data_IF_546361204224
#
_entry.id   IF_546361204224
#
_cell.length_a   1.000
_cell.length_b   1.000
_cell.length_c   1.000
_cell.angle_alpha   90.00
_cell.angle_beta   90.00
_cell.angle_gamma   90.00
#
_symmetry.space_group_name_H-M   'P 1'
#
loop_
_entity.id
_entity.type
_entity.pdbx_description
1 polymer ?
#
# COMPACT_ATOMS: atom_id res chain seq x y z
N UNK A 1 1.82 28.79 -4.76
CA UNK A 1 0.78 28.15 -3.66
C UNK A 1 -0.49 28.27 -4.17
N UNK A 2 -1.13 26.74 -4.72
CA UNK A 2 -2.84 27.23 -5.22
C UNK A 2 -3.45 26.91 -3.88
N UNK A 3 -4.35 28.14 -3.25
CA UNK A 3 -5.60 27.39 -2.66
C UNK A 3 -6.49 27.14 -3.50
N UNK A 4 -6.95 26.01 -3.09
CA UNK A 4 -7.90 25.69 -3.13
C UNK A 4 -9.15 25.56 -2.20
N UNK A 5 -9.95 26.44 -2.90
CA UNK A 5 -11.34 26.81 -1.86
C UNK A 5 -12.23 25.74 -1.30
N UNK A 6 -12.45 26.59 -0.09
CA UNK A 6 -13.20 25.05 0.43
C UNK A 6 -14.44 24.36 0.02
N UNK A 7 -14.90 24.98 -1.16
CA UNK A 7 -15.93 24.69 -1.92
C UNK A 7 -15.73 23.36 -2.15
N UNK A 8 -14.37 23.05 -2.98
CA UNK A 8 -14.57 21.41 -3.69
C UNK A 8 -14.51 20.00 -2.81
N UNK A 9 -14.56 20.42 -1.50
CA UNK A 9 -14.93 19.27 -1.13
C UNK A 9 -15.97 18.61 -0.30
N UNK A 10 -17.24 18.99 -1.16
CA UNK A 10 -18.43 18.56 -1.82
C UNK A 10 -19.23 18.41 -2.96
N UNK A 11 -18.08 18.07 -3.88
CA UNK A 11 -18.90 18.03 -4.70
C UNK A 11 -19.08 16.24 -5.13
N UNK A 12 -18.38 15.29 -4.41
CA UNK A 12 -18.50 14.13 -4.15
C UNK A 12 -19.77 13.18 -3.75
N UNK A 13 -19.58 13.88 -3.11
CA UNK A 13 -21.35 13.48 -2.25
C UNK A 13 -22.82 14.22 -2.90
N UNK A 14 -23.43 12.99 -3.44
CA UNK A 14 -24.48 12.69 -4.03
C UNK A 14 -26.30 13.20 -3.21
N UNK A 15 -25.80 12.49 -1.32
CA UNK A 15 -26.89 12.62 -1.18
C UNK A 15 -27.27 13.51 -0.08
N UNK A 16 -28.36 14.53 -0.37
CA UNK A 16 -28.77 15.61 0.63
C UNK A 16 -28.86 15.65 1.69
N UNK A 17 -28.38 14.13 2.46
CA UNK A 17 -28.52 14.23 4.07
C UNK A 17 -27.32 13.34 4.70
N UNK A 18 -26.02 13.59 4.05
CA UNK A 18 -25.17 13.18 4.51
C UNK A 18 -24.12 13.48 5.41
N UNK A 19 -24.34 13.31 6.44
CA UNK A 19 -23.48 14.13 7.59
C UNK A 19 -21.79 13.91 7.29
N UNK A 20 -21.26 12.64 6.44
CA UNK A 20 -19.95 12.74 5.75
C UNK A 20 -19.52 14.22 5.49
N UNK A 21 -20.97 15.19 4.92
CA UNK A 21 -19.64 16.06 4.30
C UNK A 21 -19.21 17.29 5.13
N UNK A 22 -19.85 17.41 6.26
CA UNK A 22 -19.84 18.04 7.61
C UNK A 22 -18.63 17.91 8.71
N UNK A 23 -18.46 16.56 8.56
CA UNK A 23 -17.21 15.79 8.79
C UNK A 23 -15.86 16.43 8.99
N UNK A 24 -15.23 16.88 10.27
CA UNK A 24 -14.39 17.93 10.52
C UNK A 24 -13.52 16.38 11.15
N UNK A 25 -11.99 16.84 10.53
CA UNK A 25 -11.00 15.93 11.18
C UNK A 25 -10.66 15.65 12.37
N UNK A 26 -10.85 14.49 13.28
CA UNK A 26 -10.44 14.46 14.74
C UNK A 26 -9.34 13.91 14.66
N UNK A 27 -8.88 12.71 14.36
CA UNK A 27 -8.39 11.21 14.51
C UNK A 27 -6.83 11.95 13.53
N UNK A 28 -6.14 11.61 14.52
CA UNK A 28 -4.31 11.74 13.85
C UNK A 28 -4.23 10.62 12.76
N UNK A 29 -5.34 9.70 12.02
CA UNK A 29 -5.32 9.10 10.87
C UNK A 29 -5.93 10.01 9.77
N UNK A 30 -6.50 10.96 10.23
CA UNK A 30 -7.42 12.05 9.04
C UNK A 30 -6.38 12.79 8.68
N UNK A 31 -6.50 12.99 7.07
CA UNK A 31 -5.40 13.69 6.10
C UNK A 31 -5.52 14.80 6.53
N UNK A 32 -4.19 15.65 6.71
CA UNK A 32 -4.21 17.16 6.80
C UNK A 32 -4.47 17.42 5.54
N UNK A 33 -5.04 18.60 5.29
CA UNK A 33 -5.36 19.42 4.20
C UNK A 33 -4.59 20.07 2.98
N UNK A 34 -3.09 19.84 3.54
CA UNK A 34 -2.22 19.74 2.34
C UNK A 34 -2.57 18.25 1.79
N UNK A 35 -2.14 17.36 2.97
CA UNK A 35 -2.30 15.93 2.30
C UNK A 35 -3.44 15.29 1.52
N UNK A 36 -4.63 15.72 1.65
CA UNK A 36 -5.82 15.98 0.45
C UNK A 36 -5.64 16.74 -0.60
N UNK A 37 -4.85 17.38 -0.35
CA UNK A 37 -4.86 18.68 -1.55
C UNK A 37 -3.79 17.73 -2.55
N UNK A 38 -2.71 16.74 -2.34
CA UNK A 38 -2.04 16.04 -2.98
C UNK A 38 -2.63 14.65 -3.58
N UNK A 39 -3.69 14.12 -2.92
CA UNK A 39 -4.10 12.54 -3.03
C UNK A 39 -5.49 13.29 -3.84
N UNK A 40 -6.10 14.10 -3.53
CA UNK A 40 -7.80 14.40 -4.39
C UNK A 40 -7.33 14.01 -5.46
N UNK A 41 -6.72 14.53 -6.79
CA UNK A 41 -6.84 14.64 -7.45
C UNK A 41 -6.75 13.36 -8.49
N UNK A 42 -6.26 12.44 -7.81
CA UNK A 42 -5.86 11.14 -7.98
C UNK A 42 -7.11 10.20 -7.74
N UNK A 43 -7.48 10.62 -6.37
CA UNK A 43 -8.47 9.71 -6.00
C UNK A 43 -9.82 10.18 -6.77
N UNK A 44 -10.47 11.35 -7.37
CA UNK A 44 -11.46 11.29 -8.12
C UNK A 44 -11.06 11.22 -9.51
N UNK A 45 -9.74 11.00 -10.20
CA UNK A 45 -10.08 10.48 -11.24
C UNK A 45 -9.76 8.88 -11.39
N UNK A 46 -9.32 8.47 -10.13
CA UNK A 46 -9.42 7.16 -9.75
C UNK A 46 -10.74 6.57 -9.92
N UNK A 47 -12.03 7.69 -9.01
CA UNK A 47 -13.84 7.05 -9.09
C UNK A 47 -14.33 7.56 -10.14
N UNK A 48 -13.51 8.23 -11.20
CA UNK A 48 -14.18 8.96 -12.69
C UNK A 48 -14.27 7.83 -13.46
N UNK A 49 -12.56 6.96 -13.45
CA UNK A 49 -12.56 5.89 -14.37
C UNK A 49 -13.45 4.61 -14.05
N UNK A 50 -14.23 4.55 -13.31
CA UNK A 50 -15.26 3.53 -12.80
C UNK A 50 -16.39 4.31 -14.23
N UNK A 51 -16.26 3.38 -15.50
CA UNK A 51 -17.46 3.53 -15.94
C UNK A 51 -18.85 3.07 -15.73
N UNK A 52 -19.03 2.38 -14.96
CA UNK A 52 -20.18 1.38 -14.83
C UNK A 52 -20.47 1.15 -12.87
N UNK A 53 -22.00 1.68 -12.49
CA UNK A 53 -22.20 1.75 -11.28
C UNK A 53 -22.31 2.40 -10.84
N UNK A 54 -23.32 2.76 -9.14
CA UNK A 54 -24.25 3.39 -9.06
C UNK A 54 -22.62 4.63 -8.08
N UNK A 55 -23.56 6.33 -8.44
CA UNK A 55 -22.07 6.97 -7.94
C UNK A 55 -22.02 7.46 -6.53
N UNK A 56 -20.54 7.03 -6.25
CA UNK A 56 -20.36 7.42 -4.60
C UNK A 56 -21.21 8.24 -4.23
N UNK A 57 -22.01 7.75 -3.29
CA UNK A 57 -22.74 8.29 -2.08
C UNK A 57 -22.07 9.28 -1.13
N UNK A 58 -21.00 9.05 -0.30
CA UNK A 58 -19.96 9.54 0.24
C UNK A 58 -19.14 10.38 0.12
N UNK A 59 -18.72 10.81 0.85
CA UNK A 59 -17.36 11.92 0.75
C UNK A 59 -16.62 11.07 0.76
N UNK A 60 -15.19 11.49 -0.38
CA UNK A 60 -14.33 10.74 -1.00
C UNK A 60 -13.42 11.08 0.11
N UNK A 61 -13.09 12.36 0.52
CA UNK A 61 -12.11 12.44 1.89
C UNK A 61 -12.28 11.60 3.40
N UNK A 62 -13.32 11.60 3.35
CA UNK A 62 -14.19 10.54 4.46
C UNK A 62 -14.13 9.17 4.82
N UNK A 63 -14.20 8.82 2.95
CA UNK A 63 -13.93 7.74 2.61
C UNK A 63 -12.50 7.01 2.95
N UNK A 64 -11.48 8.03 2.62
CA UNK A 64 -10.04 7.41 2.60
C UNK A 64 -9.88 7.69 4.21
N UNK A 65 -10.40 8.72 4.69
CA UNK A 65 -9.98 9.13 6.03
C UNK A 65 -10.47 7.97 6.94
N UNK A 66 -11.34 7.39 6.99
CA UNK A 66 -11.57 6.04 7.33
C UNK A 66 -11.24 4.42 7.04
N UNK A 67 -10.48 4.44 5.84
CA UNK A 67 -9.94 3.42 5.76
C UNK A 67 -8.05 3.61 6.20
N UNK A 68 -7.52 4.92 6.53
CA UNK A 68 -6.74 5.57 7.00
C UNK A 68 -7.19 5.23 8.91
N UNK A 69 -8.06 5.43 9.00
CA UNK A 69 -8.63 4.94 10.76
C UNK A 69 -7.84 3.45 10.91
N UNK A 70 -8.86 2.65 9.67
CA UNK A 70 -9.07 1.46 10.54
C UNK A 70 -7.32 0.64 9.77
N UNK A 71 -6.81 1.03 8.73
CA UNK A 71 -5.44 0.64 9.01
C UNK A 71 -4.39 1.43 9.84
N UNK A 72 -4.77 2.41 10.65
CA UNK A 72 -3.18 2.52 11.41
C UNK A 72 -4.06 2.35 12.72
N UNK A 73 -4.84 2.15 13.19
CA UNK A 73 -5.51 1.46 14.34
C UNK A 73 -5.86 -0.21 14.86
N UNK A 74 -5.29 -0.60 13.58
CA UNK A 74 -5.78 -2.14 13.41
C UNK A 74 -7.10 -2.87 13.56
N UNK A 75 -8.20 -1.93 13.89
CA UNK A 75 -9.60 -2.47 14.24
C UNK A 75 -9.97 -2.93 13.30
N UNK A 76 -11.43 -3.80 14.08
CA UNK A 76 -12.37 -4.83 12.88
C UNK A 76 -13.55 -3.24 12.12
N UNK A 77 -13.16 -3.52 10.78
CA UNK A 77 -14.71 -2.67 10.29
C UNK A 77 -15.76 -2.59 10.96
N UNK A 78 -16.33 -3.17 11.41
CA UNK A 78 -17.60 -3.01 12.42
C UNK A 78 -17.39 -2.05 13.36
N UNK A 79 -16.24 -2.18 13.90
CA UNK A 79 -15.22 -1.11 15.14
C UNK A 79 -15.44 0.72 14.52
N UNK A 80 -15.41 0.81 13.55
CA UNK A 80 -15.53 2.17 13.01
C UNK A 80 -16.19 3.01 13.50
N UNK A 81 -15.86 4.25 13.55
CA UNK A 81 -16.72 4.91 14.73
C UNK A 81 -17.91 5.79 13.58
N UNK A 82 -18.56 6.33 14.51
CA UNK A 82 -20.07 6.52 14.15
C UNK A 82 -20.13 8.17 13.14
N UNK A 83 -19.00 8.70 13.41
CA UNK A 83 -18.38 10.20 12.69
C UNK A 83 -17.84 9.83 11.14
N UNK A 84 -17.79 8.79 11.01
CA UNK A 84 -17.36 8.02 9.54
C UNK A 84 -18.41 7.74 8.92
N UNK A 85 -18.30 7.26 7.41
CA UNK A 85 -19.42 6.76 6.80
C UNK A 85 -19.38 5.17 7.04
N UNK A 86 -21.09 4.61 7.00
CA UNK A 86 -21.17 3.53 7.29
C UNK A 86 -19.69 2.39 6.47
N UNK A 87 -19.38 1.64 8.02
CA UNK A 87 -18.20 0.14 7.71
C UNK A 87 -18.43 -0.18 6.43
N UNK A 88 -19.82 -0.67 6.21
CA UNK A 88 -20.14 -1.16 4.95
C UNK A 88 -20.17 -0.89 3.70
N UNK A 89 -19.85 0.60 3.87
CA UNK A 89 -19.60 1.28 2.57
C UNK A 89 -18.07 1.55 2.34
N UNK A 90 -17.45 1.60 3.61
CA UNK A 90 -16.00 1.98 3.41
C UNK A 90 -15.62 0.94 3.03
N UNK A 91 -16.16 -0.46 3.35
CA UNK A 91 -15.25 -1.65 3.09
C UNK A 91 -15.40 -2.05 1.79
N UNK A 92 -16.08 -1.84 1.22
CA UNK A 92 -16.79 -1.71 -0.36
C UNK A 92 -16.33 -0.49 -1.34
N UNK A 93 -15.69 -0.05 -0.68
CA UNK A 93 -15.12 1.44 -1.48
C UNK A 93 -13.18 0.67 -1.21
N UNK A 94 -13.21 0.19 -0.20
CA UNK A 94 -11.36 -0.02 0.12
C UNK A 94 -11.62 -1.34 -1.15
N UNK A 95 -12.22 -2.56 -0.71
CA UNK A 95 -12.07 -3.93 -1.59
C UNK A 95 -12.44 -3.34 -3.28
N UNK A 96 -12.57 -2.53 -3.77
CA UNK A 96 -12.79 -2.02 -4.71
C UNK A 96 -11.69 -1.03 -5.06
N UNK A 97 -11.01 -0.43 -4.51
CA UNK A 97 -9.94 0.00 -4.49
C UNK A 97 -8.55 -0.73 -4.48
N UNK A 98 -8.99 -1.84 -3.66
CA UNK A 98 -7.39 -2.45 -3.80
C UNK A 98 -7.64 -3.64 -5.19
N UNK A 99 -8.84 -3.91 -5.12
CA UNK A 99 -8.88 -4.95 -6.38
C UNK A 99 -8.39 -4.11 -7.43
N UNK A 100 -8.43 -3.24 -7.85
CA UNK A 100 -7.99 -2.34 -8.70
C UNK A 100 -6.22 -2.06 -8.59
N UNK A 101 -5.62 -2.03 -7.65
CA UNK A 101 -4.47 -2.02 -7.05
C UNK A 101 -4.27 -0.44 -7.15
N UNK A 102 -5.36 0.07 -6.59
CA UNK A 102 -5.06 1.98 -6.70
C UNK A 102 -4.43 2.34 -5.28
N UNK A 103 -4.44 1.75 -4.30
CA UNK A 103 -3.37 2.53 -2.93
C UNK A 103 -2.17 2.15 -3.64
N UNK A 104 -1.55 0.82 -4.34
CA UNK A 104 0.14 0.63 -4.82
C UNK A 104 0.15 1.82 -5.66
N UNK A 105 -0.43 1.78 -6.80
CA UNK A 105 -0.26 2.48 -7.98
C UNK A 105 -0.13 4.07 -7.50
N UNK A 106 -0.75 4.41 -6.46
CA UNK A 106 -0.96 6.04 -5.80
C UNK A 106 0.92 5.85 -4.61
N UNK A 107 0.94 4.84 -4.12
CA UNK A 107 2.36 5.05 -3.40
C UNK A 107 2.93 5.04 -4.34
N UNK A 108 3.41 4.32 -5.58
CA UNK A 108 4.24 4.33 -6.33
C UNK A 108 4.27 5.70 -7.25
N UNK A 109 3.04 6.65 -7.43
CA UNK A 109 3.24 7.99 -8.03
C UNK A 109 4.04 8.79 -6.99
N UNK A 110 3.03 8.67 -5.57
CA UNK A 110 3.99 9.78 -4.45
C UNK A 110 5.09 9.68 -4.42
N UNK A 111 5.45 8.21 -4.53
CA UNK A 111 7.17 8.08 -4.00
C UNK A 111 8.46 8.29 -5.56
N UNK A 112 7.53 8.28 -6.37
CA UNK A 112 8.29 9.38 -7.66
C UNK A 112 8.79 10.61 -7.91
N UNK A 113 7.34 11.44 -7.18
CA UNK A 113 7.65 12.48 -7.28
C UNK A 113 8.04 13.12 -5.96
N UNK A 114 8.36 12.38 -4.84
CA UNK A 114 9.30 12.70 -3.54
C UNK A 114 10.61 12.53 -3.92
N UNK A 115 11.26 11.50 -4.72
CA UNK A 115 12.74 11.49 -5.09
C UNK A 115 12.56 12.27 -5.79
N UNK A 116 11.86 12.96 -6.85
CA UNK A 116 12.56 14.12 -7.80
C UNK A 116 12.84 15.22 -7.17
N UNK A 117 11.78 15.82 -6.50
CA UNK A 117 11.24 16.62 -5.60
C UNK A 117 12.73 16.73 -4.33
N UNK A 118 13.27 15.49 -4.24
CA UNK A 118 14.88 15.18 -3.49
C UNK A 118 15.40 15.19 -4.58
N UNK A 119 15.89 16.00 -5.61
CA UNK A 119 16.68 15.70 -6.65
C UNK A 119 17.28 14.66 -7.07
N UNK A 120 16.25 13.65 -6.96
CA UNK A 120 16.39 11.99 -7.27
C UNK A 120 15.85 11.65 -9.11
N UNK A 121 16.20 10.71 -9.25
CA UNK A 121 15.99 10.08 -10.58
C UNK A 121 14.35 9.72 -9.68
N UNK A 122 13.62 9.25 -10.27
CA UNK A 122 12.30 8.71 -10.67
C UNK A 122 12.31 7.55 -9.60
N UNK A 123 13.15 6.99 -10.23
CA UNK A 123 13.19 5.06 -10.47
C UNK A 123 14.21 5.34 -9.59
N UNK A 124 14.19 4.11 -8.39
CA UNK A 124 15.36 3.62 -7.42
C UNK A 124 16.46 3.00 -8.20
N UNK A 125 17.87 2.96 -8.47
CA UNK A 125 18.65 2.07 -8.38
C UNK A 125 19.15 1.14 -7.75
N UNK A 126 18.55 1.18 -6.54
CA UNK A 126 19.01 0.34 -5.71
C UNK A 126 17.83 0.19 -4.68
N UNK A 127 18.15 -0.98 -3.80
CA UNK A 127 17.23 -1.35 -2.98
C UNK A 127 17.50 -2.34 -1.89
N UNK A 128 16.75 -1.64 -0.70
CA UNK A 128 16.97 -2.66 0.70
C UNK A 128 16.20 -3.45 0.73
N UNK A 129 16.56 -4.90 0.77
CA UNK A 129 15.22 -6.21 1.41
C UNK A 129 15.75 -6.53 2.76
N UNK A 130 14.19 -6.63 3.34
CA UNK A 130 13.92 -7.48 4.37
C UNK A 130 12.94 -8.25 4.92
N UNK A 131 12.70 -8.67 6.36
CA UNK A 131 11.92 -9.75 6.56
C UNK A 131 11.31 -9.60 7.44
N UNK A 132 9.97 -9.40 7.66
CA UNK A 132 9.31 -9.14 8.92
C UNK A 132 8.25 -10.92 9.25
N UNK A 133 8.08 -11.32 10.78
CA UNK A 133 7.38 -11.99 10.83
C UNK A 133 6.24 -11.66 11.68
N UNK A 134 5.13 -11.57 11.27
CA UNK A 134 4.03 -10.64 12.02
C UNK A 134 3.09 -11.99 12.70
N UNK A 135 2.99 -11.99 14.11
CA UNK A 135 2.10 -12.80 14.87
C UNK A 135 0.56 -13.06 13.87
N UNK A 136 -0.03 -14.05 13.66
CA UNK A 136 -1.73 -13.85 13.59
C UNK A 136 -2.71 -13.90 14.83
N UNK A 137 -3.90 -12.98 14.38
CA UNK A 137 -4.61 -13.31 15.22
C UNK A 137 -4.83 -15.29 15.16
N UNK A 138 -5.58 -15.25 16.57
CA UNK A 138 -5.94 -17.10 16.36
C UNK A 138 -7.13 -17.07 15.92
N UNK A 139 -8.06 -15.89 15.56
CA UNK A 139 -8.81 -16.08 14.21
C UNK A 139 -8.72 -15.93 12.57
N UNK A 140 -7.44 -15.83 12.56
CA UNK A 140 -6.67 -15.92 11.01
C UNK A 140 -6.77 -17.47 10.75
N UNK A 141 -7.86 -17.64 9.35
CA UNK A 141 -7.79 -19.52 9.15
C UNK A 141 -5.97 -19.88 8.80
N UNK A 142 -6.01 -20.93 9.41
CA UNK A 142 -4.55 -21.70 8.63
C UNK A 142 -4.24 -21.65 7.30
N UNK A 143 -5.31 -21.44 6.50
CA UNK A 143 -4.62 -21.86 5.06
C UNK A 143 -3.81 -20.80 4.49
N UNK A 144 -3.75 -19.16 5.67
CA UNK A 144 -2.98 -18.42 5.18
C UNK A 144 -1.96 -17.73 5.54
N UNK A 145 -1.76 -18.77 6.96
CA UNK A 145 -0.79 -18.59 7.93
C UNK A 145 -0.06 -19.89 7.92
N UNK A 146 1.25 -19.61 8.79
CA UNK A 146 1.90 -20.90 8.72
C UNK A 146 3.11 -20.66 10.43
N UNK A 147 2.84 -21.62 10.70
CA UNK A 147 4.28 -21.70 11.70
C UNK A 147 5.79 -21.35 11.36
N UNK A 148 6.45 -20.36 12.16
CA UNK A 148 7.80 -19.94 11.99
C UNK A 148 8.61 -21.12 12.91
N UNK A 149 8.98 -22.03 12.95
CA UNK A 149 10.11 -22.58 13.52
C UNK A 149 11.28 -22.12 14.53
N UNK A 150 11.96 -20.81 13.87
CA UNK A 150 13.12 -20.27 14.71
C UNK A 150 12.38 -19.30 15.80
N UNK A 151 11.10 -18.57 15.04
CA UNK A 151 10.75 -17.44 15.98
C UNK A 151 9.34 -18.00 17.24
N UNK A 152 8.94 -19.58 17.10
CA UNK A 152 8.02 -20.11 17.82
C UNK A 152 6.64 -19.52 17.65
N UNK A 153 6.39 -18.70 16.28
CA UNK A 153 5.10 -18.02 15.81
C UNK A 153 4.41 -18.54 15.05
N UNK A 154 3.09 -18.66 15.16
CA UNK A 154 2.24 -18.89 14.00
C UNK A 154 1.75 -17.32 13.43
N UNK A 155 2.07 -17.41 12.21
CA UNK A 155 1.89 -16.38 11.39
C UNK A 155 2.06 -15.81 9.97
N UNK A 156 2.18 -14.37 9.37
CA UNK A 156 2.47 -14.33 7.74
C UNK A 156 3.82 -13.54 7.90
N UNK A 157 4.70 -13.93 7.12
CA UNK A 157 5.90 -13.45 6.51
C UNK A 157 6.05 -11.94 5.71
N UNK A 158 6.02 -10.75 5.96
CA UNK A 158 6.10 -9.78 5.29
C UNK A 158 7.38 -9.44 4.50
N UNK A 159 7.87 -9.99 3.25
CA UNK A 159 9.14 -9.41 2.46
C UNK A 159 8.87 -8.36 1.93
N UNK A 160 9.64 -7.38 2.53
CA UNK A 160 9.83 -6.26 1.83
C UNK A 160 11.01 -5.73 1.30
N UNK A 161 10.97 -4.63 0.19
CA UNK A 161 11.85 -4.22 -0.34
C UNK A 161 11.59 -2.53 -0.33
N UNK A 162 12.78 -1.62 0.37
CA UNK A 162 12.27 0.11 0.13
C UNK A 162 13.73 0.50 -0.68
N UNK A 163 13.75 2.01 -1.10
CA UNK A 163 15.16 2.09 -1.80
C UNK A 163 15.79 2.68 -0.24
N UNK A 164 17.31 3.53 -0.61
CA UNK A 164 17.62 4.30 0.25
C UNK A 164 16.78 5.11 0.89
N UNK A 165 16.24 5.99 0.78
CA UNK A 165 15.27 6.58 1.50
C UNK A 165 14.68 6.13 2.68
N UNK A 166 14.37 4.98 2.36
CA UNK A 166 13.20 4.00 3.66
C UNK A 166 11.55 4.20 2.53
N UNK A 167 11.20 4.76 1.27
CA UNK A 167 10.14 4.58 0.51
C UNK A 167 10.06 2.97 0.04
N UNK A 168 9.24 2.60 0.33
CA UNK A 168 8.60 1.17 -0.17
C UNK A 168 8.26 1.01 -1.56
N UNK A 169 9.54 -0.16 -1.78
CA UNK A 169 9.21 -0.23 -3.37
C UNK A 169 8.09 -1.45 -4.20
N UNK A 170 8.20 -2.71 -3.00
CA UNK A 170 7.71 -3.81 -3.13
C UNK A 170 7.11 -4.50 -1.64
N UNK A 171 6.07 -5.14 -1.56
CA UNK A 171 5.60 -6.48 -0.57
C UNK A 171 5.31 -7.38 -1.30
N UNK A 172 5.88 -8.71 -0.68
CA UNK A 172 5.10 -9.82 -0.71
C UNK A 172 4.53 -10.06 0.65
N UNK A 173 3.35 -10.89 0.85
CA UNK A 173 3.41 -11.41 1.94
C UNK A 173 3.09 -13.14 1.73
N UNK A 174 3.21 -13.86 2.73
CA UNK A 174 3.30 -15.33 2.52
C UNK A 174 2.75 -15.90 4.17
N UNK A 175 2.81 -16.89 3.85
CA UNK A 175 3.17 -18.17 5.41
C UNK A 175 4.16 -17.68 6.05
N UNK A 176 4.32 -17.56 7.45
CA UNK A 176 5.34 -17.24 7.63
C UNK A 176 6.42 -18.67 7.83
N UNK A 177 5.51 -20.10 7.43
CA UNK A 177 6.60 -21.56 7.35
C UNK A 177 7.87 -21.16 5.83
N UNK A 178 7.05 -20.17 4.88
CA UNK A 178 8.06 -19.60 3.84
C UNK A 178 8.75 -19.10 4.45
N UNK A 179 10.59 -19.57 4.34
CA UNK A 179 11.61 -19.33 4.32
C UNK A 179 11.77 -17.62 4.02
N UNK A 180 12.93 -16.93 4.12
CA UNK A 180 13.25 -15.58 3.76
C UNK A 180 13.78 -15.83 2.08
N UNK A 181 14.56 -16.73 2.02
CA UNK A 181 15.21 -16.83 0.72
C UNK A 181 13.82 -17.41 -0.26
N UNK A 182 13.04 -18.12 -0.06
CA UNK A 182 12.05 -18.20 -0.93
C UNK A 182 11.32 -17.36 -1.25
N UNK A 183 10.65 -16.43 0.10
CA UNK A 183 10.07 -14.91 -0.26
C UNK A 183 11.09 -13.76 -1.04
N UNK A 184 11.83 -13.88 -0.68
CA UNK A 184 13.07 -12.88 -1.39
C UNK A 184 12.77 -13.29 -3.15
N UNK A 185 13.21 -14.31 -3.49
CA UNK A 185 12.37 -14.74 -5.34
C UNK A 185 11.30 -14.16 -5.48
N UNK A 186 9.97 -14.16 -4.85
CA UNK A 186 8.90 -13.57 -4.90
C UNK A 186 9.10 -11.83 -5.21
N UNK A 187 9.43 -11.60 -4.14
CA UNK A 187 9.79 -9.67 -4.17
C UNK A 187 10.81 -9.73 -5.23
N UNK A 188 12.13 -10.92 -5.49
CA UNK A 188 12.99 -10.22 -7.00
C UNK A 188 11.91 -9.78 -7.76
N UNK A 189 11.27 -11.02 -7.95
CA UNK A 189 10.59 -10.81 -9.65
C UNK A 189 9.57 -9.73 -9.85
N UNK A 190 8.40 -9.49 -8.11
CA UNK A 190 7.53 -8.25 -8.14
C UNK A 190 8.53 -6.94 -8.55
N UNK A 191 10.36 -7.00 -7.71
CA UNK A 191 11.30 -5.61 -8.10
C UNK A 191 11.50 -6.06 -9.74
N UNK A 192 11.99 -6.65 -10.45
CA UNK A 192 12.39 -6.16 -11.57
C UNK A 192 11.64 -6.45 -12.36
N UNK A 193 10.13 -6.72 -12.59
CA UNK A 193 8.95 -6.68 -13.09
C UNK A 193 8.65 -4.82 -13.20
N UNK A 194 9.10 -4.57 -11.92
CA UNK A 194 8.46 -2.87 -11.96
C UNK A 194 9.35 -1.69 -12.15
N UNK A 195 10.92 -2.33 -11.93
CA UNK A 195 11.90 -1.28 -11.88
C UNK A 195 13.33 -2.24 -12.35
N UNK A 196 13.47 -1.63 -13.98
CA UNK A 196 14.33 -1.99 -14.66
C UNK A 196 15.68 -1.29 -14.83
N UNK A 197 15.47 -0.23 -13.34
CA UNK A 197 16.86 0.79 -13.26
C UNK A 197 17.30 0.35 -12.18
N UNK A 198 16.68 -1.16 -11.32
CA UNK A 198 17.58 -1.70 -10.22
C UNK A 198 18.67 -2.26 -10.87
N UNK A 199 20.10 -1.76 -10.06
CA UNK A 199 21.59 -2.41 -9.76
C UNK A 199 22.02 -2.95 -8.62
N UNK A 200 21.48 -2.87 -7.98
CA UNK A 200 21.92 -3.16 -6.58
C UNK A 200 20.39 -3.50 -5.71
N UNK A 201 21.10 -4.37 -4.68
CA UNK A 201 20.29 -4.65 -3.76
C UNK A 201 21.31 -5.50 -2.45
N UNK A 202 20.59 -4.68 -0.98
CA UNK A 202 21.20 -4.72 0.07
C UNK A 202 20.18 -5.80 1.09
N UNK A 203 20.69 -6.68 1.48
CA UNK A 203 20.21 -7.73 2.41
C UNK A 203 20.71 -8.20 3.88
N UNK A 204 19.99 -8.87 4.64
CA UNK A 204 20.95 -9.25 5.75
C UNK A 204 21.40 -10.87 5.51
N UNK A 205 22.20 -10.94 6.63
CA UNK A 205 22.59 -12.81 6.68
C UNK A 205 21.78 -13.61 6.12
N UNK A 206 20.13 -13.72 6.72
CA UNK A 206 19.16 -14.41 6.31
C UNK A 206 19.47 -15.09 4.88
N UNK A 207 19.26 -13.55 3.97
CA UNK A 207 19.46 -13.98 2.56
C UNK A 207 21.15 -14.42 2.06
N UNK A 208 21.75 -14.24 2.46
CA UNK A 208 23.02 -15.52 2.09
C UNK A 208 22.94 -16.68 1.58
N UNK A 209 23.80 -16.62 0.28
CA UNK A 209 24.29 -17.78 -0.05
C UNK A 209 24.41 -17.68 -1.38
N UNK A 210 25.50 -18.54 -2.31
CA UNK A 210 25.47 -18.38 -3.62
C UNK A 210 23.97 -18.66 -4.50
N UNK A 211 23.59 -19.26 -4.27
CA UNK A 211 22.70 -20.07 -5.02
C UNK A 211 21.54 -19.31 -5.04
N UNK A 212 20.94 -18.29 -4.14
CA UNK A 212 20.27 -17.17 -4.05
C UNK A 212 20.86 -15.96 -4.97
N UNK A 213 22.16 -15.42 -4.69
CA UNK A 213 22.58 -14.70 -5.56
C UNK A 213 22.97 -14.84 -7.34
N UNK A 214 23.43 -15.89 -7.25
CA UNK A 214 22.97 -16.74 -8.74
C UNK A 214 21.97 -16.62 -9.47
N UNK A 215 20.97 -16.68 -8.62
CA UNK A 215 19.44 -17.13 -9.18
C UNK A 215 18.96 -15.39 -9.58
N UNK A 216 19.15 -14.30 -8.31
CA UNK A 216 18.97 -12.98 -8.74
C UNK A 216 19.79 -12.54 -10.00
N UNK A 217 21.15 -12.59 -10.10
CA UNK A 217 21.83 -12.74 -11.54
C UNK A 217 21.07 -13.12 -12.65
N UNK A 218 20.70 -14.25 -12.39
CA UNK A 218 20.13 -14.84 -13.91
C UNK A 218 18.76 -14.45 -13.75
N UNK A 219 17.84 -14.16 -13.06
CA UNK A 219 16.50 -13.48 -12.88
C UNK A 219 16.53 -11.77 -13.68
N UNK A 220 17.85 -11.30 -13.01
CA UNK A 220 17.72 -9.80 -13.64
C UNK A 220 18.00 -9.17 -15.28
N UNK A 221 19.26 -10.43 -15.72
CA UNK A 221 19.19 -10.88 -16.69
C UNK A 221 18.00 -11.08 -18.06
N UNK A 222 17.39 -11.96 -17.64
CA UNK A 222 15.90 -12.25 -18.50
C UNK A 222 15.03 -10.69 -18.26
N UNK A 223 14.80 -10.22 -17.09
CA UNK A 223 14.11 -8.94 -17.11
C UNK A 223 14.34 -7.76 -18.10
N UNK A 224 15.85 -7.88 -18.27
CA UNK A 224 16.07 -6.70 -19.19
C UNK A 224 16.18 -6.98 -20.33
N UNK A 225 15.78 -8.12 -20.58
CA UNK A 225 15.50 -8.79 -22.55
C UNK A 225 14.09 -8.34 -23.04
N UNK A 226 13.41 -8.77 -21.75
CA UNK A 226 11.70 -8.17 -22.04
C UNK A 226 11.33 -6.66 -21.47
N UNK A 227 12.23 -5.56 -21.42
CA UNK A 227 12.23 -4.33 -21.50
C UNK A 227 12.74 -3.51 -22.44
#
# INVERSE_FOLDING_TARGET
MLVYPAAARNASCASAGCWCRDRVPRYPSDLSDEQWAVLEPRAVMAELTVAAGRPMVHDLRAMCDAVAYVVRNGIEWRALPADFPPWEAVYAFYERWNGRGLPLALIRRLREQLRVHQGRAAQPSACIVDSQIVKAADTVGKKTSGYHGGKKITGRGRHLAVDAEGWLLALVVTAASVSDRAGAKLLVIRLFDAFSTLKIMWADSGYDGAPLAAWIKATAAVSRRRS
#
